data_IF_080807419233
#
_entry.id   IF_080807419233
#
_cell.length_a   1.000
_cell.length_b   1.000
_cell.length_c   1.000
_cell.angle_alpha   90.00
_cell.angle_beta   90.00
_cell.angle_gamma   90.00
#
_symmetry.space_group_name_H-M   'P 1'
#
loop_
_entity.id
_entity.type
_entity.pdbx_description
1 polymer ?
#
# COMPACT_ATOMS: atom_id res chain seq x y z
N UNK A 1 -2.53 -4.44 17.20
CA UNK A 1 -3.05 -3.76 16.04
C UNK A 1 -2.59 -5.43 15.11
N UNK A 2 -3.82 -6.25 15.16
CA UNK A 2 -4.16 -7.25 14.11
C UNK A 2 -3.63 -7.55 13.18
N UNK A 3 -2.46 -8.54 12.80
CA UNK A 3 -1.82 -8.21 11.00
C UNK A 3 -2.84 -8.87 10.28
N UNK A 4 -3.30 -8.70 9.30
CA UNK A 4 -4.14 -9.16 8.52
C UNK A 4 -3.55 -10.39 7.49
N UNK A 5 -4.39 -11.15 7.43
CA UNK A 5 -4.18 -12.00 6.35
C UNK A 5 -3.85 -11.71 4.86
N UNK A 6 -3.35 -12.61 3.80
CA UNK A 6 -3.13 -11.78 2.55
C UNK A 6 -4.83 -11.67 2.30
N UNK A 7 -6.07 -12.50 2.39
CA UNK A 7 -7.26 -12.41 2.20
C UNK A 7 -7.81 -11.62 2.64
N UNK A 8 -7.72 -11.15 3.74
CA UNK A 8 -7.89 -9.71 4.45
C UNK A 8 -7.85 -8.83 3.75
N UNK A 9 -6.42 -8.37 3.40
CA UNK A 9 -5.78 -7.62 2.79
C UNK A 9 -6.09 -7.09 1.82
N UNK A 10 -6.38 -8.12 0.37
CA UNK A 10 -6.88 -8.12 -0.65
C UNK A 10 -8.58 -7.45 -0.54
N UNK A 11 -9.61 -8.12 0.46
CA UNK A 11 -10.39 -7.91 0.34
C UNK A 11 -10.59 -5.69 0.70
N UNK A 12 -9.76 -5.75 1.57
CA UNK A 12 -9.69 -4.15 2.14
C UNK A 12 -8.94 -3.27 0.94
N UNK A 13 -7.99 -3.93 -0.08
CA UNK A 13 -7.64 -3.05 -1.08
C UNK A 13 -8.65 -3.37 -2.33
N UNK A 14 -9.40 -3.82 -2.10
CA UNK A 14 -10.28 -4.61 -3.15
C UNK A 14 -11.86 -3.29 -2.77
N UNK A 15 -11.95 -2.92 -1.23
CA UNK A 15 -12.78 -2.37 -1.52
C UNK A 15 -12.57 -0.74 -1.50
N UNK A 16 -11.39 -0.67 -1.20
CA UNK A 16 -10.72 0.61 -1.71
C UNK A 16 -10.52 1.01 -2.98
N UNK A 17 -10.08 0.25 -3.84
CA UNK A 17 -10.75 0.79 -5.38
C UNK A 17 -12.03 0.73 -6.06
N UNK A 18 -12.69 0.22 -4.98
CA UNK A 18 -14.58 0.19 -5.88
C UNK A 18 -14.52 1.36 -4.74
N UNK A 19 -14.39 2.18 -4.18
CA UNK A 19 -14.77 3.47 -3.10
C UNK A 19 -13.87 4.71 -3.67
N UNK A 20 -12.97 4.43 -4.09
CA UNK A 20 -12.16 5.22 -4.60
C UNK A 20 -12.10 5.37 -6.32
N UNK A 21 -12.23 4.48 -6.91
CA UNK A 21 -12.65 4.35 -8.51
C UNK A 21 -11.11 4.38 -9.06
N UNK A 22 -10.19 4.35 -8.06
CA UNK A 22 -8.74 3.98 -8.08
C UNK A 22 -8.16 2.61 -9.16
N UNK A 23 -7.48 3.01 -10.13
CA UNK A 23 -6.89 1.72 -10.71
C UNK A 23 -5.92 0.60 -9.76
N UNK A 24 -5.75 -0.26 -10.17
CA UNK A 24 -4.81 -1.24 -9.20
C UNK A 24 -3.39 -0.93 -9.43
N UNK A 25 -3.18 -0.41 -11.05
CA UNK A 25 -1.75 -0.36 -11.08
C UNK A 25 -1.40 0.96 -10.51
N UNK A 26 -2.23 1.57 -10.20
CA UNK A 26 -2.20 3.36 -9.77
C UNK A 26 -1.66 2.98 -8.27
N UNK A 27 -2.50 2.37 -7.53
CA UNK A 27 -2.06 2.16 -5.92
C UNK A 27 -1.16 1.16 -5.54
N UNK A 28 -0.68 0.50 -6.46
CA UNK A 28 0.26 -0.19 -6.30
C UNK A 28 1.70 0.48 -6.65
N UNK A 29 1.45 1.63 -7.67
CA UNK A 29 2.82 2.50 -8.21
C UNK A 29 2.77 3.35 -6.85
N UNK A 30 1.73 4.39 -6.12
CA UNK A 30 1.54 5.27 -5.52
C UNK A 30 2.08 4.81 -3.68
N UNK A 31 1.28 2.91 -3.68
CA UNK A 31 1.39 3.02 -2.21
C UNK A 31 2.89 2.41 -2.48
N UNK A 32 3.50 1.51 -3.13
CA UNK A 32 4.72 0.66 -2.66
C UNK A 32 5.95 0.55 -4.29
N UNK A 33 5.62 1.55 -4.94
CA UNK A 33 6.87 1.90 -6.21
C UNK A 33 6.31 0.57 -7.32
N UNK A 34 5.33 -0.55 -7.10
CA UNK A 34 5.02 -1.67 -7.83
C UNK A 34 3.96 -1.85 -8.38
N UNK A 35 3.43 -1.38 -9.83
CA UNK A 35 2.21 -1.09 -10.74
C UNK A 35 1.49 -2.88 -10.52
N UNK A 36 2.57 -3.65 -10.64
CA UNK A 36 1.93 -5.02 -10.49
C UNK A 36 1.64 -5.41 -9.40
N UNK A 37 1.71 -5.33 -8.32
CA UNK A 37 1.85 -5.64 -7.36
C UNK A 37 0.82 -6.38 -6.58
N UNK A 38 -0.35 -5.55 -6.72
CA UNK A 38 -2.18 -5.79 -6.33
C UNK A 38 -2.56 -7.03 -7.58
N UNK A 39 -2.01 -7.15 -8.51
CA UNK A 39 -2.07 -8.31 -9.83
C UNK A 39 -1.90 -9.31 -8.67
N UNK A 40 -0.77 -9.18 -8.67
CA UNK A 40 -0.03 -10.23 -8.19
C UNK A 40 -0.63 -11.14 -6.68
N UNK A 41 -0.85 -10.02 -5.67
CA UNK A 41 -1.32 -10.60 -4.89
C UNK A 41 -2.92 -11.28 -5.36
N UNK A 42 -4.07 -10.41 -6.07
CA UNK A 42 -4.68 -11.73 -6.79
C UNK A 42 -4.92 -12.73 -7.23
N UNK A 43 -3.32 -12.98 -7.50
CA UNK A 43 -2.88 -14.26 -7.79
C UNK A 43 -2.48 -15.56 -7.51
N UNK A 44 -2.35 -14.91 -6.18
CA UNK A 44 -2.44 -15.28 -4.69
C UNK A 44 -0.88 -15.64 -4.22
N UNK A 45 -0.42 -14.44 -4.60
CA UNK A 45 1.38 -14.18 -3.88
C UNK A 45 1.55 -13.50 -2.59
N UNK A 46 2.00 -14.46 -1.68
CA UNK A 46 2.47 -13.96 -0.20
C UNK A 46 3.24 -13.00 -0.74
N UNK A 47 2.78 -11.47 0.31
CA UNK A 47 3.18 -10.79 0.09
C UNK A 47 4.58 -10.35 1.94
N UNK A 48 5.47 -9.40 1.85
CA UNK A 48 5.69 -8.84 3.03
C UNK A 48 4.89 -8.33 4.03
N UNK A 49 5.20 -8.30 5.09
CA UNK A 49 4.36 -7.31 6.18
C UNK A 49 4.88 -5.94 5.80
N UNK A 50 5.75 -5.55 5.46
CA UNK A 50 6.26 -4.62 5.25
C UNK A 50 5.46 -3.94 4.19
N UNK A 51 5.68 -4.41 3.32
CA UNK A 51 4.25 -4.14 2.09
C UNK A 51 3.11 -4.31 2.28
N UNK A 52 2.82 -5.11 2.69
CA UNK A 52 1.24 -4.97 3.59
C UNK A 52 0.78 -3.66 4.62
N UNK A 53 1.83 -2.84 5.27
CA UNK A 53 1.72 -2.28 6.30
C UNK A 53 1.59 -1.03 5.58
N UNK A 54 3.12 -0.69 4.29
CA UNK A 54 2.51 0.40 3.53
C UNK A 54 1.64 0.59 2.70
N UNK A 55 0.49 -0.21 1.91
CA UNK A 55 -0.60 -0.31 1.32
C UNK A 55 -1.54 0.30 2.32
N UNK A 56 -1.83 -0.08 3.99
CA UNK A 56 -2.70 -0.04 4.75
C UNK A 56 -2.81 1.29 4.86
N UNK A 57 -1.07 1.89 5.19
CA UNK A 57 -0.81 3.23 5.55
C UNK A 57 -1.45 4.60 4.22
N UNK A 58 -1.32 3.53 3.03
CA UNK A 58 -1.36 4.41 2.25
C UNK A 58 -2.81 4.54 2.05
N UNK A 59 -3.66 3.53 2.22
CA UNK A 59 -5.26 3.55 2.13
C UNK A 59 -5.77 4.50 3.45
N UNK A 60 -4.94 4.78 4.48
CA UNK A 60 -5.65 5.19 5.66
C UNK A 60 -5.08 6.94 6.03
N UNK A 61 -4.25 7.21 5.03
CA UNK A 61 -3.97 8.02 5.27
C UNK A 61 -4.59 8.95 3.51
N UNK A 62 -5.46 7.94 3.00
CA UNK A 62 -5.92 8.78 1.41
C UNK A 62 -7.75 8.97 2.31
N UNK A 63 -8.00 8.33 2.95
CA UNK A 63 -9.28 8.53 3.84
C UNK A 63 -9.04 9.58 4.61
N UNK A 64 -8.12 9.81 5.69
CA UNK A 64 -7.90 10.93 6.58
C UNK A 64 -7.69 12.53 5.60
N UNK A 65 -8.01 12.64 4.18
CA UNK A 65 -7.88 13.67 3.04
C UNK A 65 -6.58 14.21 3.27
N UNK A 66 -5.22 13.36 3.89
CA UNK A 66 -4.01 14.02 3.32
C UNK A 66 -3.57 13.19 2.27
N UNK A 67 -3.17 12.92 0.89
CA UNK A 67 -2.69 12.33 0.12
C UNK A 67 -1.27 11.85 0.26
N UNK A 68 -1.38 10.76 1.02
CA UNK A 68 0.22 9.89 1.22
C UNK A 68 1.42 10.11 0.33
N UNK A 69 1.83 11.68 0.11
CA UNK A 69 3.12 11.91 -0.56
C UNK A 69 4.08 10.62 -0.53
N UNK A 70 4.45 9.66 -1.48
CA UNK A 70 5.36 8.43 -1.22
C UNK A 70 6.95 9.60 -1.07
N UNK A 71 7.30 10.48 -1.01
CA UNK A 71 8.52 10.84 -0.88
C UNK A 71 8.27 11.46 1.19
N UNK A 72 7.68 10.72 2.00
CA UNK A 72 7.85 11.93 3.37
C UNK A 72 8.30 10.45 3.91
N UNK A 73 8.63 9.19 3.49
CA UNK A 73 10.33 8.36 4.11
C UNK A 73 11.18 8.25 3.20
N UNK A 74 12.26 9.21 2.87
CA UNK A 74 13.63 9.12 2.45
C UNK A 74 14.03 10.47 3.67
N UNK A 75 14.76 10.41 4.89
CA UNK A 75 15.49 11.22 5.57
C UNK A 75 16.23 9.57 6.00
N UNK A 76 16.48 8.74 5.67
CA UNK A 76 17.92 7.81 6.05
C UNK A 76 19.23 9.26 6.14
N UNK A 77 19.14 9.80 7.48
CA UNK A 77 19.98 10.86 7.97
C UNK A 77 21.48 10.21 7.88
N UNK A 78 22.17 10.38 6.52
CA UNK A 78 23.74 10.25 6.53
C UNK A 78 24.70 10.61 7.86
N UNK A 79 24.50 10.17 9.09
CA UNK A 79 25.50 10.90 9.99
C UNK A 79 26.74 10.46 9.36
N UNK A 80 27.38 11.14 9.06
CA UNK A 80 28.95 11.38 8.99
C UNK A 80 29.20 11.46 10.24
N UNK A 81 30.58 10.52 10.77
CA UNK A 81 31.33 11.01 11.55
C UNK A 81 32.71 9.87 11.53
#
# INVERSE_FOLDING_TARGET
MTIPTDEELLQQIEAFLDATGMTPTRLGLDATGEGGLIKSIRDGRSITLRTGRRLLDYMDSYYAGEPPSPDSETKIIGEAA
#
